data_IF_985394693562
#
_entry.id   IF_985394693562
#
_cell.length_a   1.000
_cell.length_b   1.000
_cell.length_c   1.000
_cell.angle_alpha   90.00
_cell.angle_beta   90.00
_cell.angle_gamma   90.00
#
_symmetry.space_group_name_H-M   'P 1'
#
loop_
_entity.id
_entity.type
_entity.pdbx_description
1 polymer ?
#
# COMPACT_ATOMS: atom_id res chain seq x y z
N UNK A 1 -5.34 13.36 8.33
CA UNK A 1 -4.09 12.69 7.09
C UNK A 1 -4.18 12.98 5.82
N UNK A 2 -3.12 13.60 5.39
CA UNK A 2 -3.05 14.39 3.72
C UNK A 2 -3.23 12.86 3.23
N UNK A 3 -4.18 13.02 2.01
CA UNK A 3 -4.49 12.02 1.15
C UNK A 3 -3.21 12.93 -0.59
N UNK A 4 -2.21 13.68 0.21
CA UNK A 4 -1.38 14.39 -0.87
C UNK A 4 -0.30 13.83 -1.00
N UNK A 5 0.75 14.12 -1.86
CA UNK A 5 2.01 13.82 -2.14
C UNK A 5 2.90 14.78 -0.67
N UNK A 6 3.55 14.11 0.00
CA UNK A 6 4.20 14.27 1.01
C UNK A 6 4.72 15.87 0.75
N UNK A 7 4.94 16.48 -0.46
CA UNK A 7 5.36 18.23 -0.82
C UNK A 7 4.60 18.50 -1.14
N UNK A 8 3.42 18.17 -1.35
CA UNK A 8 2.19 18.78 -1.98
C UNK A 8 1.15 19.46 -0.90
N UNK A 9 0.74 20.82 -0.91
CA UNK A 9 -0.07 21.55 -0.12
C UNK A 9 -1.58 21.44 -0.47
N UNK A 10 -2.34 21.33 0.07
CA UNK A 10 -3.58 21.27 -0.15
C UNK A 10 -4.06 22.49 -0.16
N UNK A 11 -4.83 23.35 -0.83
CA UNK A 11 -5.41 24.68 -0.44
C UNK A 11 -6.48 24.42 0.62
N UNK A 12 -6.11 25.80 1.19
CA UNK A 12 -7.32 25.72 2.57
C UNK A 12 -8.75 26.56 1.62
N UNK A 13 -10.03 25.72 1.65
CA UNK A 13 -11.06 26.22 1.07
C UNK A 13 -11.51 27.42 2.09
N UNK A 14 -11.35 28.31 3.32
CA UNK A 14 -11.68 29.25 3.32
C UNK A 14 -10.84 30.28 3.14
N UNK A 15 -9.79 30.37 2.27
CA UNK A 15 -9.24 31.24 2.09
C UNK A 15 -9.02 31.42 0.20
N UNK A 16 -8.79 30.49 -0.69
CA UNK A 16 -9.45 29.97 -1.71
C UNK A 16 -10.55 29.66 -2.68
N UNK A 17 -11.65 29.65 -1.97
CA UNK A 17 -13.01 29.00 -2.24
C UNK A 17 -13.26 27.80 -2.53
N UNK A 18 -14.19 27.47 -2.96
CA UNK A 18 -14.45 25.98 -3.15
C UNK A 18 -14.18 25.72 -4.81
N UNK A 19 -14.29 26.68 -5.77
CA UNK A 19 -14.11 26.61 -7.11
C UNK A 19 -11.84 26.30 -7.24
N UNK A 20 -11.28 27.05 -6.72
CA UNK A 20 -10.28 26.81 -6.59
C UNK A 20 -9.41 25.44 -5.97
N UNK A 21 -10.29 25.19 -5.32
CA UNK A 21 -10.01 23.64 -4.50
C UNK A 21 -10.12 22.38 -5.52
N UNK A 22 -11.56 22.57 -6.42
CA UNK A 22 -12.05 21.57 -7.34
C UNK A 22 -10.84 21.79 -8.69
N UNK A 23 -10.55 22.87 -9.45
CA UNK A 23 -9.06 22.96 -9.91
C UNK A 23 -8.42 22.24 -9.30
N UNK A 24 -7.55 23.16 -8.50
CA UNK A 24 -6.72 21.48 -7.94
C UNK A 24 -6.60 20.14 -7.45
N UNK A 25 -8.14 20.03 -7.46
CA UNK A 25 -8.34 18.24 -7.79
C UNK A 25 -8.26 17.85 -8.96
N UNK A 26 -8.67 18.62 -10.65
CA UNK A 26 -8.54 18.42 -11.24
C UNK A 26 -7.54 17.84 -11.83
N UNK A 27 -6.46 19.39 -11.37
CA UNK A 27 -5.32 18.99 -11.90
C UNK A 27 -4.44 17.94 -11.33
N UNK A 28 -4.42 17.62 -10.21
CA UNK A 28 -4.26 16.16 -9.30
C UNK A 28 -4.56 15.19 -10.64
N UNK A 29 -5.46 14.93 -10.71
CA UNK A 29 -6.28 13.85 -11.54
C UNK A 29 -5.02 13.55 -12.92
N UNK A 30 -5.27 15.26 -13.57
CA UNK A 30 -4.65 15.11 -14.87
C UNK A 30 -3.08 14.65 -14.43
N UNK A 31 -2.74 14.84 -13.46
CA UNK A 31 -0.95 14.52 -13.14
C UNK A 31 -1.18 12.90 -12.78
N UNK A 32 -1.86 12.61 -12.42
CA UNK A 32 -2.19 11.19 -11.88
C UNK A 32 -2.36 10.30 -13.08
N UNK A 33 -2.72 10.75 -14.12
CA UNK A 33 -3.40 9.82 -15.29
C UNK A 33 -1.92 10.08 -16.31
N UNK A 34 -1.46 11.12 -16.36
CA UNK A 34 0.15 11.58 -17.20
C UNK A 34 0.50 10.58 -16.42
N UNK A 35 1.33 10.36 -14.95
CA UNK A 35 2.18 9.59 -14.30
C UNK A 35 1.68 8.39 -14.33
N UNK A 36 0.79 7.93 -14.34
CA UNK A 36 0.15 6.53 -14.97
C UNK A 36 0.40 5.92 -16.41
N UNK A 37 -0.03 6.59 -17.20
CA UNK A 37 0.58 6.57 -18.59
C UNK A 37 2.14 6.43 -18.68
N UNK A 38 2.78 7.25 -18.55
CA UNK A 38 4.54 7.20 -18.78
C UNK A 38 5.34 6.07 -18.08
N UNK A 39 4.53 5.26 -17.05
CA UNK A 39 5.07 3.96 -16.56
C UNK A 39 4.38 2.81 -17.28
N UNK A 40 3.90 3.44 -18.28
CA UNK A 40 3.60 1.94 -19.30
C UNK A 40 2.56 0.73 -18.72
N UNK A 41 1.98 1.04 -17.89
CA UNK A 41 0.99 0.31 -17.27
C UNK A 41 -0.21 0.01 -17.63
N UNK A 42 -0.85 -1.26 -18.07
CA UNK A 42 -2.32 -1.35 -18.41
C UNK A 42 -3.46 -1.51 -17.02
N UNK A 43 -4.04 -0.52 -18.14
CA UNK A 43 -5.23 -0.57 -16.93
C UNK A 43 -5.98 -2.03 -16.73
N UNK A 44 -6.54 -2.75 -16.14
CA UNK A 44 -7.34 -2.99 -15.94
C UNK A 44 -8.58 -2.93 -15.56
N UNK A 45 -9.85 -3.10 -16.42
CA UNK A 45 -11.25 -2.69 -16.28
C UNK A 45 -11.76 -3.31 -14.98
N UNK A 46 -12.62 -3.21 -14.18
CA UNK A 46 -13.48 -3.50 -13.03
C UNK A 46 -14.03 -5.33 -13.84
N UNK A 47 -14.45 -6.23 -12.62
CA UNK A 47 -15.22 -7.23 -13.95
C UNK A 47 -16.74 -6.52 -14.05
N UNK A 48 -16.98 -7.25 -15.18
CA UNK A 48 -18.70 -6.97 -15.19
C UNK A 48 -19.61 -7.42 -13.55
N UNK A 49 -19.66 -8.50 -13.28
CA UNK A 49 -20.01 -8.86 -11.96
C UNK A 49 -18.90 -9.39 -10.73
N UNK A 50 -19.33 -8.69 -9.86
CA UNK A 50 -18.38 -9.03 -8.81
C UNK A 50 -18.70 -10.63 -7.72
N UNK A 51 -19.94 -10.95 -8.57
CA UNK A 51 -20.17 -12.16 -7.64
C UNK A 51 -19.78 -13.61 -7.75
N UNK A 52 -18.72 -13.55 -9.00
CA UNK A 52 -17.99 -14.95 -9.52
C UNK A 52 -16.67 -13.96 -9.25
N UNK A 53 -16.27 -13.16 -8.12
CA UNK A 53 -14.43 -13.15 -7.95
C UNK A 53 -14.56 -13.80 -6.38
N UNK A 54 -13.56 -14.49 -6.17
CA UNK A 54 -12.77 -14.96 -5.11
C UNK A 54 -11.69 -13.90 -4.43
N UNK A 55 -11.75 -13.14 -3.77
CA UNK A 55 -11.79 -12.35 -2.53
C UNK A 55 -10.36 -13.36 -2.10
N UNK A 56 -9.14 -12.65 -1.72
CA UNK A 56 -8.39 -13.10 -0.61
C UNK A 56 -8.14 -11.72 -0.09
N UNK A 57 -8.26 -11.50 1.34
CA UNK A 57 -7.24 -10.96 1.97
C UNK A 57 -6.22 -11.23 2.79
N UNK A 58 -4.81 -10.18 2.38
CA UNK A 58 -4.01 -10.54 2.88
C UNK A 58 -3.48 -9.57 3.70
N UNK A 59 -3.34 -9.55 5.32
CA UNK A 59 -2.52 -9.32 5.93
C UNK A 59 -0.71 -8.79 5.35
N UNK A 60 -0.46 -8.11 4.93
CA UNK A 60 0.89 -8.24 4.03
C UNK A 60 1.99 -8.48 5.12
N UNK A 61 2.07 -7.70 6.56
CA UNK A 61 2.82 -8.40 7.41
C UNK A 61 3.18 -9.24 7.89
N UNK A 62 1.95 -10.23 7.75
CA UNK A 62 1.99 -11.70 7.61
C UNK A 62 2.07 -12.83 6.58
N UNK A 63 2.03 -11.92 5.77
CA UNK A 63 1.99 -12.81 4.24
C UNK A 63 3.14 -13.55 4.04
N UNK A 64 4.12 -12.64 3.53
CA UNK A 64 5.62 -13.39 2.68
C UNK A 64 6.49 -11.98 2.90
N UNK A 65 7.57 -12.48 3.85
CA UNK A 65 8.48 -11.76 3.57
C UNK A 65 9.27 -11.63 2.43
N UNK A 66 9.86 -10.40 1.66
CA UNK A 66 10.40 -10.62 0.44
C UNK A 66 11.72 -10.30 0.54
N UNK A 67 12.05 -8.79 1.06
CA UNK A 67 12.80 -8.10 1.19
C UNK A 67 13.21 -7.59 2.12
N UNK A 68 14.20 -8.28 3.17
CA UNK A 68 15.07 -8.71 4.80
C UNK A 68 15.43 -7.49 5.09
N UNK A 69 16.14 -6.53 3.88
CA UNK A 69 16.42 -4.76 4.70
C UNK A 69 15.45 -3.80 5.06
N UNK A 70 14.56 -4.53 4.55
CA UNK A 70 13.26 -3.18 5.08
C UNK A 70 12.93 -3.54 6.41
N UNK A 71 12.88 -4.46 6.63
CA UNK A 71 12.52 -5.07 8.28
C UNK A 71 12.54 -4.00 9.53
N UNK A 72 13.96 -3.96 9.22
CA UNK A 72 14.03 -2.46 10.77
C UNK A 72 13.60 -1.32 10.45
N UNK A 73 13.07 -1.38 8.83
CA UNK A 73 12.46 0.32 8.73
C UNK A 73 11.83 0.83 9.73
N UNK A 74 11.64 1.72 10.60
CA UNK A 74 10.52 2.41 11.19
C UNK A 74 10.14 1.90 12.50
N UNK A 75 11.30 0.69 12.28
CA UNK A 75 10.33 0.10 14.42
C UNK A 75 11.73 1.04 15.23
N UNK A 76 10.51 1.38 16.19
CA UNK A 76 10.86 2.39 17.67
C UNK A 76 11.73 1.37 18.37
N UNK A 77 13.01 2.05 18.93
CA UNK A 77 14.11 1.43 19.93
C UNK A 77 13.42 0.53 21.04
N UNK A 78 12.38 1.12 21.37
CA UNK A 78 11.88 0.40 22.20
C UNK A 78 10.79 -1.09 21.99
N UNK A 79 10.56 -1.53 20.82
CA UNK A 79 10.51 -2.68 20.33
C UNK A 79 11.60 -3.42 19.63
N UNK A 80 12.98 -2.98 19.42
CA UNK A 80 13.98 -3.61 19.34
C UNK A 80 14.69 -4.27 20.50
N UNK A 81 14.68 -3.68 21.82
CA UNK A 81 14.66 -4.37 22.79
C UNK A 81 14.01 -5.47 23.24
N UNK A 82 12.58 -5.73 23.03
CA UNK A 82 12.22 -6.96 22.84
C UNK A 82 11.78 -8.07 22.04
N UNK A 83 13.05 -7.93 21.12
CA UNK A 83 13.42 -9.12 20.27
C UNK A 83 13.89 -10.13 20.83
N UNK A 84 13.02 -11.10 20.80
CA UNK A 84 13.29 -12.47 22.04
C UNK A 84 14.78 -13.44 21.18
N UNK A 85 14.68 -13.45 19.71
CA UNK A 85 15.54 -14.28 19.09
C UNK A 85 16.90 -13.77 18.48
N UNK A 86 16.96 -12.32 18.40
CA UNK A 86 17.61 -11.31 17.29
C UNK A 86 17.13 -11.56 15.95
N UNK A 87 16.02 -12.28 15.80
CA UNK A 87 15.62 -12.50 14.73
C UNK A 87 15.20 -11.43 13.62
N UNK A 88 15.54 -10.57 12.68
CA UNK A 88 15.51 -9.05 12.35
C UNK A 88 13.76 -9.09 12.07
N UNK A 89 12.99 -9.95 11.96
CA UNK A 89 12.04 -10.03 11.19
C UNK A 89 10.78 -10.64 12.23
N UNK A 90 10.95 -10.87 13.26
CA UNK A 90 9.88 -11.66 14.33
C UNK A 90 10.61 -9.85 15.73
N UNK A 91 10.20 -8.83 15.27
CA UNK A 91 9.96 -8.06 16.86
C UNK A 91 8.62 -8.24 17.45
N UNK A 92 8.43 -9.46 17.83
CA UNK A 92 7.17 -10.09 18.81
C UNK A 92 6.37 -9.78 17.65
N UNK A 93 5.15 -9.82 18.73
CA UNK A 93 3.76 -10.02 18.40
C UNK A 93 3.50 -8.25 17.55
N UNK A 94 4.62 -7.43 17.64
CA UNK A 94 4.46 -6.28 17.01
C UNK A 94 4.68 -6.44 14.90
N UNK A 95 5.84 -6.86 14.67
CA UNK A 95 6.05 -6.92 13.28
C UNK A 95 6.34 -8.40 12.96
N UNK A 96 6.08 -8.89 11.48
CA UNK A 96 6.81 -10.18 11.39
C UNK A 96 7.13 -10.35 9.92
N UNK A 97 7.63 -8.85 9.07
CA UNK A 97 8.53 -8.47 8.22
C UNK A 97 7.76 -9.03 6.87
N UNK A 98 6.43 -9.55 6.97
CA UNK A 98 5.79 -9.68 5.43
C UNK A 98 5.52 -8.05 4.80
N UNK A 99 6.21 -8.29 3.43
CA UNK A 99 6.38 -6.71 2.76
C UNK A 99 5.58 -7.11 1.42
N UNK A 100 5.10 -5.94 0.28
CA UNK A 100 4.76 -5.89 -1.05
C UNK A 100 5.59 -6.82 -2.13
N UNK A 101 6.77 -6.77 -1.47
CA UNK A 101 7.94 -7.47 -2.22
C UNK A 101 7.76 -9.33 -2.33
N UNK A 102 7.04 -9.57 -1.14
CA UNK A 102 7.03 -11.31 -0.57
C UNK A 102 5.67 -11.48 -1.42
N UNK A 103 4.67 -10.50 -1.21
CA UNK A 103 3.33 -10.84 -1.50
C UNK A 103 3.14 -11.04 -2.87
N UNK A 104 4.62 -9.73 -3.92
CA UNK A 104 4.45 -9.85 -5.37
C UNK A 104 5.28 -11.03 -6.16
N UNK A 105 5.92 -11.77 -5.04
CA UNK A 105 6.50 -13.45 -5.05
C UNK A 105 5.19 -14.39 -5.08
N UNK A 106 4.29 -14.46 -4.36
CA UNK A 106 3.28 -15.45 -4.02
C UNK A 106 2.42 -14.82 -5.09
N UNK A 107 2.01 -14.30 -5.96
CA UNK A 107 0.99 -13.93 -6.80
C UNK A 107 0.92 -15.31 -7.54
N UNK A 108 1.87 -15.75 -7.88
CA UNK A 108 1.51 -17.28 -8.58
C UNK A 108 0.53 -18.27 -7.75
N UNK A 109 1.16 -18.69 -6.42
CA UNK A 109 0.33 -18.95 -5.67
C UNK A 109 -1.31 -18.75 -5.08
N UNK A 110 -1.47 -17.91 -5.31
CA UNK A 110 -2.70 -17.45 -5.18
C UNK A 110 -3.60 -17.09 -6.27
N UNK A 111 -3.09 -17.24 -7.58
CA UNK A 111 -3.51 -17.65 -9.15
C UNK A 111 -3.30 -19.22 -9.40
N UNK A 112 -2.79 -19.87 -8.80
CA UNK A 112 -3.50 -21.49 -8.96
C UNK A 112 -4.07 -21.61 -7.90
N UNK A 113 -4.47 -20.97 -6.43
CA UNK A 113 -5.49 -21.20 -5.83
C UNK A 113 -6.73 -20.54 -6.38
N UNK A 114 -6.87 -20.02 -7.27
CA UNK A 114 -8.23 -19.41 -7.84
C UNK A 114 -8.44 -18.05 -7.41
N UNK A 115 -7.59 -17.24 -6.75
CA UNK A 115 -7.72 -15.93 -6.40
C UNK A 115 -8.17 -14.54 -7.58
N UNK A 116 -9.16 -14.35 -7.34
CA UNK A 116 -9.09 -13.35 -8.97
C UNK A 116 -9.19 -11.86 -8.13
N UNK A 117 -8.88 -11.30 -6.32
CA UNK A 117 -9.22 -10.30 -6.18
C UNK A 117 -8.83 -10.24 -4.84
N UNK A 118 -7.32 -8.99 -4.96
CA UNK A 118 -6.58 -9.47 -3.27
C UNK A 118 -6.91 -8.27 -2.91
N UNK A 119 -7.30 -8.10 -1.44
CA UNK A 119 -7.62 -7.26 -0.79
C UNK A 119 -6.29 -6.80 0.07
N UNK A 120 -5.46 -5.88 0.59
CA UNK A 120 -4.58 -5.54 1.33
C UNK A 120 -5.01 -5.09 2.52
N UNK A 121 -4.03 -5.59 3.86
CA UNK A 121 -4.46 -4.59 4.63
C UNK A 121 -3.82 -3.23 4.15
N UNK A 122 -3.77 -2.08 5.38
CA UNK A 122 -3.48 -0.99 5.24
C UNK A 122 -2.17 -0.85 5.05
N UNK A 123 -1.38 -0.38 3.78
CA UNK A 123 0.37 -0.11 3.71
C UNK A 123 0.50 1.44 3.81
N UNK A 124 -0.06 2.39 3.86
CA UNK A 124 0.56 3.42 4.69
C UNK A 124 1.39 3.48 5.84
N UNK A 125 2.57 4.13 5.77
CA UNK A 125 2.92 4.71 7.03
C UNK A 125 2.40 4.80 8.11
N UNK A 126 2.46 3.82 9.00
CA UNK A 126 2.01 4.09 10.57
C UNK A 126 2.93 4.81 11.29
N UNK A 127 2.37 6.22 11.77
CA UNK A 127 3.12 7.29 13.05
C UNK A 127 2.88 6.29 14.76
#
# INVERSE_FOLDING_TARGET
RKFTDPDEEQPDIQKVGYKAVIQWTKDRIVKAEQAFEERGFKRMPSPQSWDDEAVYYVMVDRFANGDLANDMINVPAFQITQLQDQTPYDVGDWRHGGDLQGLRSRLGYLQDLGVSVIWVSPIMLNN
#
